data_IF_973644032483
#
_entry.id   IF_973644032483
#
_cell.length_a   1.000
_cell.length_b   1.000
_cell.length_c   1.000
_cell.angle_alpha   90.00
_cell.angle_beta   90.00
_cell.angle_gamma   90.00
#
_symmetry.space_group_name_H-M   'P 1'
#
loop_
_entity.id
_entity.type
_entity.pdbx_description
1 polymer ?
#
# COMPACT_ATOMS: atom_id res chain seq x y z
N UNK A 1 42.53 -12.27 -3.04
CA UNK A 1 41.42 -12.19 -2.33
C UNK A 1 41.26 -13.54 -1.99
N UNK A 2 41.83 -14.40 -0.95
CA UNK A 2 41.94 -15.63 -0.16
C UNK A 2 40.78 -16.63 -1.13
N UNK A 3 40.52 -18.02 -1.09
CA UNK A 3 39.10 -18.14 -0.95
C UNK A 3 38.32 -18.20 -0.10
N UNK A 4 38.79 -18.25 1.41
CA UNK A 4 37.93 -18.07 2.36
C UNK A 4 37.19 -16.59 1.82
N UNK A 5 38.05 -15.64 2.12
CA UNK A 5 37.82 -14.29 2.15
C UNK A 5 36.26 -14.28 1.06
N UNK A 6 36.44 -14.74 0.17
CA UNK A 6 35.68 -14.75 -1.34
C UNK A 6 33.87 -15.59 -0.62
N UNK A 7 34.35 -17.01 -0.25
CA UNK A 7 33.08 -17.20 0.43
C UNK A 7 32.49 -16.32 1.28
N UNK A 8 33.05 -15.92 2.08
CA UNK A 8 32.35 -14.87 3.22
C UNK A 8 31.30 -13.44 2.62
N UNK A 9 32.28 -13.34 1.74
CA UNK A 9 31.24 -11.90 0.54
C UNK A 9 30.17 -12.47 0.34
N UNK A 10 30.15 -13.89 -0.35
CA UNK A 10 29.04 -14.67 -0.99
C UNK A 10 28.45 -15.27 0.16
N UNK A 11 28.61 -15.67 1.82
CA UNK A 11 27.50 -15.34 2.09
C UNK A 11 26.97 -14.31 3.05
N UNK A 12 28.05 -13.53 2.97
CA UNK A 12 27.00 -11.89 3.28
C UNK A 12 26.04 -11.58 2.29
N UNK A 13 26.58 -12.03 1.00
CA UNK A 13 25.37 -11.50 0.56
C UNK A 13 23.87 -12.20 0.26
N UNK A 14 24.24 -13.64 0.42
CA UNK A 14 23.14 -14.83 0.79
C UNK A 14 22.11 -14.24 1.56
N UNK A 15 22.99 -14.29 2.82
CA UNK A 15 21.83 -13.83 4.16
C UNK A 15 21.60 -12.66 4.02
N UNK A 16 21.97 -11.49 3.65
CA UNK A 16 21.12 -10.01 3.33
C UNK A 16 19.89 -10.04 2.19
N UNK A 17 20.26 -11.16 1.58
CA UNK A 17 18.89 -11.34 0.19
C UNK A 17 18.06 -12.10 0.81
N UNK A 18 18.44 -13.07 1.51
CA UNK A 18 17.31 -13.87 2.29
C UNK A 18 16.72 -12.65 3.38
N UNK A 19 17.03 -11.94 4.03
CA UNK A 19 16.74 -11.42 5.05
C UNK A 19 15.62 -10.30 4.40
N UNK A 20 15.77 -9.51 2.94
CA UNK A 20 15.21 -8.84 2.93
C UNK A 20 14.14 -9.78 1.65
N UNK A 21 14.29 -10.30 1.38
CA UNK A 21 12.68 -11.49 0.71
C UNK A 21 11.94 -11.76 2.20
N UNK A 22 12.29 -12.22 3.33
CA UNK A 22 11.25 -12.54 4.03
C UNK A 22 10.49 -11.27 4.62
N UNK A 23 11.27 -10.35 4.70
CA UNK A 23 10.52 -8.82 4.55
C UNK A 23 9.65 -8.67 3.78
N UNK A 24 10.34 -8.65 2.56
CA UNK A 24 9.66 -8.31 1.31
C UNK A 24 8.16 -9.10 1.15
N UNK A 25 8.38 -10.20 1.52
CA UNK A 25 6.87 -11.43 1.47
C UNK A 25 6.07 -11.41 2.65
N UNK A 26 6.48 -10.82 3.70
CA UNK A 26 5.67 -10.37 4.65
C UNK A 26 4.62 -8.62 4.27
N UNK A 27 5.70 -8.01 3.94
CA UNK A 27 5.08 -6.62 2.96
C UNK A 27 3.90 -6.62 2.25
N UNK A 28 4.49 -7.70 1.27
CA UNK A 28 3.45 -8.30 0.12
C UNK A 28 2.03 -9.06 0.43
N UNK A 29 2.39 -9.47 1.93
CA UNK A 29 0.84 -10.56 2.64
C UNK A 29 0.08 -9.27 2.74
N UNK A 30 0.71 -8.06 3.82
CA UNK A 30 0.29 -7.11 4.72
C UNK A 30 -0.47 -6.43 3.19
N UNK A 31 -0.31 -5.58 2.06
CA UNK A 31 -0.91 -5.34 1.13
C UNK A 31 -1.89 -6.00 0.35
N UNK A 32 -1.46 -7.37 0.32
CA UNK A 32 -3.09 -8.12 0.11
C UNK A 32 -4.57 -8.32 0.61
N UNK A 33 -3.37 -7.94 2.18
CA UNK A 33 -4.67 -7.71 3.35
C UNK A 33 -5.17 -6.74 3.12
N UNK A 34 -4.88 -5.92 2.45
CA UNK A 34 -5.57 -4.26 2.40
C UNK A 34 -6.76 -4.21 1.16
N UNK A 35 -6.80 -5.23 0.28
CA UNK A 35 -7.54 -5.10 -0.59
C UNK A 35 -8.94 -5.18 -0.54
N UNK A 36 -9.97 -5.41 0.21
CA UNK A 36 -11.23 -5.87 1.01
C UNK A 36 -12.02 -4.08 1.28
N UNK A 37 -10.49 -3.43 1.83
CA UNK A 37 -10.89 -2.28 2.26
C UNK A 37 -10.83 -1.20 1.54
N UNK A 38 -9.88 -1.71 0.57
CA UNK A 38 -9.56 -0.62 -0.39
C UNK A 38 -10.76 -0.82 -1.74
N UNK A 39 -11.41 -1.94 -2.15
CA UNK A 39 -12.16 -2.56 -2.82
C UNK A 39 -13.94 -1.34 -1.76
N UNK A 40 -13.70 -1.42 -0.39
CA UNK A 40 -14.76 -0.71 0.34
C UNK A 40 -14.66 0.59 0.10
N UNK A 41 -13.30 1.07 0.26
CA UNK A 41 -13.41 2.36 -0.13
C UNK A 41 -13.53 2.99 -1.95
N UNK A 42 -12.90 2.48 -2.43
CA UNK A 42 -13.48 2.69 -3.95
C UNK A 42 -15.02 2.55 -4.26
N UNK A 43 -15.98 1.63 -3.79
CA UNK A 43 -17.17 1.67 -3.33
C UNK A 43 -18.13 2.21 -3.07
N UNK A 44 -17.35 3.54 -1.82
CA UNK A 44 -18.16 4.18 -1.19
C UNK A 44 -17.76 5.51 -1.47
N UNK A 45 -16.48 5.78 -2.15
CA UNK A 45 -16.21 7.10 -2.83
C UNK A 45 -16.67 7.64 -4.08
N UNK A 46 -17.74 8.92 -4.18
CA UNK A 46 -18.37 9.08 -5.07
C UNK A 46 -19.94 8.67 -5.16
N UNK A 47 -19.85 7.40 -4.08
CA UNK A 47 -21.36 6.67 -4.22
C UNK A 47 -22.60 8.05 -3.48
N UNK A 48 -23.94 7.99 -3.23
CA UNK A 48 -24.86 8.67 -2.81
C UNK A 48 -24.48 8.78 -1.31
N UNK A 49 -24.29 7.93 -0.78
CA UNK A 49 -23.92 7.11 0.97
C UNK A 49 -22.97 8.25 1.05
N UNK A 50 -21.85 8.45 0.25
CA UNK A 50 -20.42 9.26 0.53
C UNK A 50 -20.84 10.61 0.18
N UNK A 51 -22.10 10.91 -0.32
CA UNK A 51 -22.95 12.77 -0.54
C UNK A 51 -22.90 12.65 0.60
N UNK A 52 -24.55 11.90 1.22
CA UNK A 52 -24.90 12.19 2.31
C UNK A 52 -24.25 12.24 3.77
N UNK A 53 -23.20 11.52 4.07
CA UNK A 53 -22.07 11.47 4.90
C UNK A 53 -21.69 13.21 4.86
N UNK A 54 -20.90 13.57 3.40
CA UNK A 54 -20.62 15.19 3.12
C UNK A 54 -21.40 15.57 3.78
N UNK A 55 -22.55 15.94 3.49
CA UNK A 55 -23.54 16.53 3.48
C UNK A 55 -23.98 16.56 5.32
N UNK A 56 -24.10 15.59 5.73
CA UNK A 56 -24.35 15.17 7.25
C UNK A 56 -22.75 16.72 7.88
N UNK A 57 -21.21 16.10 7.35
CA UNK A 57 -20.58 16.79 8.17
C UNK A 57 -20.50 18.34 7.61
N UNK A 58 -20.72 18.78 6.41
CA UNK A 58 -21.16 20.36 5.94
C UNK A 58 -22.32 21.23 7.09
N UNK A 59 -23.14 20.18 7.66
CA UNK A 59 -24.59 21.03 8.20
C UNK A 59 -23.77 20.78 9.67
N UNK A 60 -22.72 20.26 10.20
CA UNK A 60 -22.55 20.03 11.18
C UNK A 60 -22.98 19.09 12.19
N UNK A 61 -23.14 18.34 12.06
CA UNK A 61 -24.37 17.29 12.27
C UNK A 61 -23.40 15.77 13.24
N UNK A 62 -22.30 15.94 13.10
CA UNK A 62 -21.22 14.95 13.50
C UNK A 62 -19.95 15.74 14.40
N UNK A 63 -19.57 14.45 15.44
CA UNK A 63 -18.80 15.14 16.51
C UNK A 63 -17.47 15.32 15.93
N UNK A 64 -17.35 16.95 16.18
CA UNK A 64 -15.94 17.62 16.14
C UNK A 64 -14.97 17.15 16.61
N UNK A 65 -14.88 15.62 17.51
CA UNK A 65 -13.54 15.63 18.32
C UNK A 65 -13.09 14.35 17.38
N UNK A 66 -13.83 13.60 15.94
CA UNK A 66 -13.28 12.91 15.09
C UNK A 66 -12.74 13.43 14.29
N UNK A 67 -12.18 12.29 13.08
CA UNK A 67 -11.45 12.95 11.57
C UNK A 67 -12.30 12.32 11.16
N UNK A 68 -12.81 12.90 9.70
CA UNK A 68 -13.14 13.15 8.68
C UNK A 68 -12.53 13.03 7.19
N UNK A 69 -11.40 12.56 7.30
CA UNK A 69 -10.46 12.24 6.18
C UNK A 69 -11.26 11.90 4.87
N UNK A 70 -12.22 10.86 5.35
CA UNK A 70 -12.74 10.19 4.06
C UNK A 70 -13.93 11.05 3.20
N UNK A 71 -14.29 12.02 4.30
CA UNK A 71 -15.01 12.49 3.56
C UNK A 71 -14.54 14.26 3.01
N UNK A 72 -13.45 14.22 2.41
CA UNK A 72 -12.22 15.16 1.91
C UNK A 72 -11.99 15.06 0.53
N UNK A 73 -12.07 15.68 -0.80
CA UNK A 73 -11.73 15.48 -1.79
C UNK A 73 -10.34 14.63 -2.16
N UNK A 74 -9.48 14.61 -1.47
CA UNK A 74 -8.40 14.22 -1.82
C UNK A 74 -7.75 13.02 -1.19
N UNK A 75 -8.56 12.59 0.36
CA UNK A 75 -8.35 11.86 0.67
C UNK A 75 -8.01 10.03 0.63
N UNK A 76 -9.52 9.56 0.15
CA UNK A 76 -9.65 8.34 -0.61
C UNK A 76 -9.18 8.58 -1.85
N UNK A 77 -9.25 9.92 -3.15
CA UNK A 77 -8.59 9.74 -4.80
C UNK A 77 -7.20 9.35 -4.71
N UNK A 78 -6.60 10.29 -3.59
CA UNK A 78 -4.97 10.19 -3.74
C UNK A 78 -4.68 8.39 -2.96
N UNK A 79 -5.34 7.64 -1.82
CA UNK A 79 -5.10 6.04 -1.73
C UNK A 79 -5.22 5.36 -2.76
N UNK A 80 -6.44 5.43 -3.80
CA UNK A 80 -6.59 4.69 -5.16
C UNK A 80 -5.42 5.32 -5.83
N UNK A 81 -4.90 6.30 -6.58
CA UNK A 81 -3.62 6.63 -7.25
C UNK A 81 -2.47 5.90 -6.96
N UNK A 82 -2.65 6.22 -5.43
CA UNK A 82 -1.10 5.09 -4.90
C UNK A 82 -1.36 3.82 -4.93
N UNK A 83 -2.70 3.79 -4.68
CA UNK A 83 -2.82 1.74 -5.62
C UNK A 83 -2.30 1.59 -6.39
N UNK A 84 -2.43 2.20 -7.74
CA UNK A 84 -2.86 1.80 -8.93
C UNK A 84 -1.33 2.30 -9.58
N UNK A 85 -0.42 3.27 -8.78
CA UNK A 85 0.89 3.49 -9.04
C UNK A 85 1.76 2.24 -8.46
N UNK A 86 1.34 1.72 -7.36
CA UNK A 86 2.27 0.74 -6.63
C UNK A 86 2.43 -0.13 -7.63
N UNK A 87 0.98 -0.64 -7.87
CA UNK A 87 0.63 -1.64 -8.55
C UNK A 87 1.47 -1.93 -10.31
N UNK A 88 1.64 -0.73 -10.75
CA UNK A 88 2.54 -0.73 -11.91
C UNK A 88 3.84 -0.75 -11.77
N UNK A 89 4.61 -0.51 -10.37
CA UNK A 89 5.76 -0.58 -10.14
C UNK A 89 5.80 -2.07 -9.70
N UNK A 90 5.30 -2.50 -9.10
CA UNK A 90 5.30 -3.85 -8.59
C UNK A 90 5.49 -4.72 -10.22
N UNK A 91 4.73 -4.76 -11.38
CA UNK A 91 4.35 -5.33 -12.26
C UNK A 91 5.51 -5.14 -12.95
N UNK A 92 6.17 -3.97 -13.48
CA UNK A 92 7.42 -3.81 -13.62
C UNK A 92 8.88 -4.26 -13.14
N UNK A 93 8.93 -4.27 -11.58
CA UNK A 93 9.75 -4.98 -11.14
C UNK A 93 10.01 -6.32 -11.40
N UNK A 94 8.62 -6.82 -11.18
CA UNK A 94 8.10 -9.11 -11.77
C UNK A 94 9.14 -9.00 -13.45
N UNK A 95 8.78 -8.47 -13.55
CA UNK A 95 9.02 -8.43 -15.70
C UNK A 95 10.87 -8.14 -15.22
N UNK A 96 11.61 -6.79 -14.63
CA UNK A 96 12.32 -7.07 -14.54
C UNK A 96 13.40 -8.53 -13.88
N UNK A 97 12.76 -9.06 -13.21
CA UNK A 97 13.61 -10.11 -12.14
C UNK A 97 13.13 -11.10 -12.94
N UNK A 98 12.15 -11.77 -13.61
CA UNK A 98 11.92 -12.60 -14.54
C UNK A 98 12.64 -12.91 -15.99
N UNK A 99 13.26 -11.43 -16.40
CA UNK A 99 14.26 -11.35 -17.76
C UNK A 99 15.11 -11.95 -17.96
#
# INVERSE_FOLDING_TARGET
>A
MDRVEHIQKMEAHLRDSQSFFDALDKDLADFEGLAPGLEALEAYYGSPEWFDDLAAYDKGQLPKDLTYQVLSEDGVYDALVDKHRLGLALLDLARQLLA
#
